data_IF_371445529596
#
_entry.id   IF_371445529596
#
_cell.length_a   1.000
_cell.length_b   1.000
_cell.length_c   1.000
_cell.angle_alpha   90.00
_cell.angle_beta   90.00
_cell.angle_gamma   90.00
#
_symmetry.space_group_name_H-M   'P 1'
#
loop_
_entity.id
_entity.type
_entity.pdbx_description
1 polymer ?
#
# COMPACT_ATOMS: atom_id res chain seq x y z
N UNK A 1 -18.56 13.29 34.07
CA UNK A 1 -17.55 12.63 32.92
C UNK A 1 -17.03 13.06 32.06
N UNK A 2 -15.90 13.15 32.45
CA UNK A 2 -14.64 13.57 31.57
C UNK A 2 -14.17 12.53 30.27
N UNK A 3 -14.16 12.79 29.14
CA UNK A 3 -13.38 11.76 27.97
C UNK A 3 -12.33 11.88 28.00
N UNK A 4 -11.64 11.09 27.76
CA UNK A 4 -9.98 11.01 27.34
C UNK A 4 -9.83 11.11 26.21
N UNK A 5 -9.71 12.12 25.93
CA UNK A 5 -9.68 12.62 24.33
C UNK A 5 -7.77 12.60 23.85
N UNK A 6 -7.23 13.09 24.46
CA UNK A 6 -5.66 13.61 24.85
C UNK A 6 -4.46 12.21 24.06
N UNK A 7 -4.86 10.80 24.48
CA UNK A 7 -4.21 9.57 24.20
C UNK A 7 -4.22 9.47 22.64
N UNK A 8 -5.40 9.26 22.07
CA UNK A 8 -5.82 9.06 20.20
C UNK A 8 -4.90 10.19 18.97
N UNK A 9 -5.05 11.49 19.85
CA UNK A 9 -4.33 12.09 18.58
C UNK A 9 -3.46 12.19 18.63
N UNK A 10 -2.17 11.86 19.57
CA UNK A 10 -0.82 11.65 19.70
C UNK A 10 -0.20 10.18 19.12
N UNK A 11 -0.93 8.88 18.74
CA UNK A 11 -0.15 8.42 18.10
C UNK A 11 -0.77 8.15 16.90
N UNK A 12 -1.61 8.90 16.47
CA UNK A 12 -2.31 9.62 15.15
C UNK A 12 -0.95 10.31 14.05
N UNK A 13 -0.42 10.78 15.03
CA UNK A 13 0.11 12.19 14.70
C UNK A 13 1.72 11.63 14.27
N UNK A 14 2.55 10.19 15.02
CA UNK A 14 3.76 9.47 14.67
C UNK A 14 3.43 8.79 12.99
N UNK A 15 2.31 8.26 13.18
CA UNK A 15 1.62 7.21 11.77
C UNK A 15 1.64 7.84 10.88
N UNK A 16 1.41 9.54 10.72
CA UNK A 16 1.09 10.69 9.89
C UNK A 16 2.30 11.28 9.14
N UNK A 17 3.53 10.86 9.30
CA UNK A 17 4.58 11.19 8.49
C UNK A 17 5.63 10.08 8.22
N UNK A 18 6.41 9.94 7.11
CA UNK A 18 7.48 9.14 6.78
C UNK A 18 8.98 10.16 6.07
N UNK A 19 9.67 9.43 6.39
CA UNK A 19 11.11 10.58 6.22
C UNK A 19 12.09 9.14 5.52
N UNK A 20 12.04 9.31 4.03
CA UNK A 20 13.09 8.84 3.00
C UNK A 20 14.64 8.97 3.24
N UNK A 21 15.35 8.35 3.19
CA UNK A 21 16.68 8.53 3.42
C UNK A 21 17.16 9.46 1.28
N UNK A 22 18.00 10.27 1.70
CA UNK A 22 18.38 10.22 0.42
C UNK A 22 19.03 9.56 -0.49
N UNK A 23 18.72 9.21 -1.24
CA UNK A 23 19.01 8.15 -2.68
C UNK A 23 20.61 8.43 -3.84
N UNK A 24 21.54 7.41 -3.05
CA UNK A 24 22.59 7.73 -4.41
C UNK A 24 22.36 7.71 -6.00
N UNK A 25 23.61 8.39 -6.64
CA UNK A 25 23.32 8.44 -8.37
C UNK A 25 22.57 7.17 -8.62
N UNK A 26 21.41 6.87 -9.84
CA UNK A 26 20.78 6.13 -10.12
C UNK A 26 19.64 6.23 -11.34
N UNK A 27 19.22 5.09 -11.49
CA UNK A 27 18.29 5.40 -12.41
C UNK A 27 16.73 5.74 -11.53
N UNK A 28 16.14 7.05 -12.47
CA UNK A 28 14.68 7.77 -11.77
C UNK A 28 13.60 7.29 -12.36
N UNK A 29 13.67 6.56 -13.36
CA UNK A 29 12.35 5.96 -14.37
C UNK A 29 11.73 5.37 -13.19
N UNK A 30 10.18 5.31 -13.42
CA UNK A 30 9.21 4.92 -12.59
C UNK A 30 8.64 3.54 -13.64
N UNK A 31 9.13 2.27 -12.69
CA UNK A 31 8.70 1.31 -13.06
C UNK A 31 7.26 1.14 -12.95
N UNK A 32 6.32 1.11 -11.77
CA UNK A 32 4.95 0.65 -12.01
C UNK A 32 4.06 1.47 -12.67
N UNK A 33 3.17 1.46 -12.85
CA UNK A 33 1.96 2.19 -14.09
C UNK A 33 1.32 3.12 -13.02
N UNK A 34 1.32 2.81 -11.38
CA UNK A 34 0.91 4.13 -10.48
C UNK A 34 2.41 4.92 -10.30
N UNK A 35 3.19 4.75 -9.95
CA UNK A 35 4.55 5.24 -10.28
C UNK A 35 4.25 6.39 -12.11
N UNK A 36 4.40 6.05 -12.71
CA UNK A 36 4.21 6.91 -14.01
C UNK A 36 3.49 7.63 -14.20
N UNK A 37 2.04 7.29 -13.60
CA UNK A 37 0.76 7.97 -13.41
C UNK A 37 1.33 8.83 -12.60
N UNK A 38 1.47 9.13 -12.00
CA UNK A 38 2.18 9.93 -10.69
C UNK A 38 2.93 11.09 -11.34
N UNK A 39 4.14 10.90 -12.22
CA UNK A 39 4.92 11.89 -12.85
C UNK A 39 3.91 12.65 -14.49
N UNK A 40 3.32 11.60 -14.87
CA UNK A 40 2.29 12.22 -15.65
C UNK A 40 1.27 13.52 -15.19
N UNK A 41 0.55 13.05 -14.09
CA UNK A 41 0.49 14.32 -13.15
C UNK A 41 0.71 15.73 -13.17
N UNK A 42 2.14 15.39 -12.87
CA UNK A 42 3.31 16.55 -12.64
C UNK A 42 3.24 17.21 -14.18
N UNK A 43 3.44 16.56 -15.83
CA UNK A 43 3.87 17.16 -17.19
C UNK A 43 2.92 17.11 -17.59
N UNK A 44 1.71 16.96 -17.58
CA UNK A 44 0.64 17.07 -17.91
C UNK A 44 0.00 18.46 -18.54
N UNK A 45 1.01 19.50 -17.48
CA UNK A 45 0.20 20.77 -16.98
C UNK A 45 1.72 21.32 -17.25
N UNK A 46 2.81 20.72 -17.83
CA UNK A 46 4.29 21.71 -18.19
C UNK A 46 4.45 21.66 -20.03
N UNK A 47 4.16 22.74 -20.52
CA UNK A 47 4.84 23.21 -21.58
C UNK A 47 6.34 22.99 -21.99
N UNK A 48 7.11 22.78 -20.81
CA UNK A 48 8.81 23.19 -21.21
C UNK A 48 9.33 21.46 -20.43
N UNK A 49 9.11 20.87 -21.48
CA UNK A 49 9.82 19.46 -22.06
C UNK A 49 11.42 18.75 -20.98
N UNK A 50 12.32 20.02 -21.94
CA UNK A 50 13.37 19.98 -21.31
C UNK A 50 13.58 20.27 -19.98
N UNK A 51 12.36 20.73 -18.97
CA UNK A 51 12.67 21.24 -18.31
C UNK A 51 12.68 20.30 -17.12
N UNK A 52 11.53 20.01 -17.70
CA UNK A 52 11.58 17.84 -16.95
C UNK A 52 12.48 17.30 -16.85
N UNK A 53 13.32 16.67 -17.80
CA UNK A 53 14.38 16.56 -18.21
C UNK A 53 15.46 16.85 -17.46
N UNK A 54 15.55 18.13 -17.07
CA UNK A 54 16.57 18.28 -16.52
C UNK A 54 16.30 18.17 -14.66
N UNK A 55 14.59 18.21 -14.66
CA UNK A 55 14.39 17.49 -13.35
C UNK A 55 14.82 15.95 -13.23
N UNK A 56 14.96 15.23 -14.00
CA UNK A 56 14.94 14.20 -14.02
C UNK A 56 16.31 13.47 -13.68
N UNK A 57 17.31 14.29 -14.85
CA UNK A 57 18.56 14.16 -14.27
C UNK A 57 19.31 14.70 -12.83
N UNK A 58 18.47 15.90 -12.67
CA UNK A 58 18.76 16.06 -10.98
C UNK A 58 18.73 15.00 -9.77
N UNK A 59 17.71 14.18 -10.27
CA UNK A 59 17.13 13.24 -9.22
C UNK A 59 18.32 11.61 -9.55
N UNK A 60 18.27 11.92 -10.81
CA UNK A 60 19.52 10.62 -11.37
C UNK A 60 20.80 10.92 -10.65
N UNK A 61 20.88 11.94 -10.40
CA UNK A 61 22.52 12.58 -9.96
C UNK A 61 22.09 12.25 -8.15
N UNK A 62 21.12 11.88 -7.40
CA UNK A 62 21.50 12.36 -6.14
C UNK A 62 20.82 13.40 -5.72
N UNK A 63 20.48 14.38 -6.82
CA UNK A 63 20.68 15.41 -5.95
C UNK A 63 19.66 16.27 -5.01
N UNK A 64 18.67 15.00 -4.45
CA UNK A 64 17.29 14.88 -3.62
C UNK A 64 17.73 14.75 -2.35
N UNK A 65 18.06 15.58 -1.12
CA UNK A 65 17.82 14.58 0.32
C UNK A 65 17.04 13.98 0.65
N UNK A 66 16.93 13.69 1.93
CA UNK A 66 15.61 12.74 2.78
C UNK A 66 14.78 13.29 2.39
N UNK A 67 13.60 12.41 2.08
CA UNK A 67 12.22 13.34 0.92
C UNK A 67 11.03 12.69 2.44
N UNK A 68 10.74 14.17 2.92
CA UNK A 68 9.33 13.86 3.98
C UNK A 68 8.18 13.54 3.34
N UNK A 69 7.37 12.50 4.00
CA UNK A 69 6.09 12.52 3.52
C UNK A 69 4.99 12.59 4.51
N UNK A 70 3.79 13.29 4.40
CA UNK A 70 2.91 13.76 5.26
C UNK A 70 1.33 14.04 4.62
N UNK A 71 0.19 13.33 4.96
CA UNK A 71 -1.01 14.13 4.56
C UNK A 71 -0.67 15.37 3.13
N UNK A 72 -1.38 15.02 2.28
CA UNK A 72 -1.03 16.15 1.30
C UNK A 72 0.18 16.79 1.10
N UNK A 73 1.43 16.18 1.55
CA UNK A 73 2.63 17.03 1.37
C UNK A 73 3.74 16.21 1.16
N UNK A 74 4.19 16.14 0.05
CA UNK A 74 6.17 15.88 -0.14
C UNK A 74 7.23 17.04 -0.10
N UNK A 75 7.75 17.17 0.72
CA UNK A 75 9.05 17.84 0.87
C UNK A 75 10.11 17.06 0.73
N UNK A 76 11.11 17.86 0.42
CA UNK A 76 12.89 17.59 0.33
C UNK A 76 13.72 18.84 -0.25
N UNK A 77 14.50 18.73 0.13
CA UNK A 77 15.79 19.94 -0.18
C UNK A 77 16.27 19.45 -1.37
N UNK A 78 16.22 19.91 -2.39
CA UNK A 78 16.89 19.68 -3.42
C UNK A 78 18.38 20.55 -3.90
N UNK A 79 19.74 19.60 -4.27
CA UNK A 79 20.57 20.46 -4.89
C UNK A 79 20.75 21.40 -6.03
N UNK A 80 21.33 22.42 -6.52
CA UNK A 80 20.86 22.69 -7.55
C UNK A 80 22.40 23.54 -7.77
N UNK A 81 22.50 24.49 -8.95
CA UNK A 81 23.73 25.25 -8.97
C UNK A 81 24.52 26.05 -7.46
N UNK A 82 23.56 26.19 -6.69
CA UNK A 82 24.09 27.18 -5.55
C UNK A 82 24.09 26.17 -4.74
N UNK A 83 25.21 27.07 -3.93
CA UNK A 83 25.64 26.44 -2.79
C UNK A 83 24.61 25.44 -1.34
N UNK A 84 23.16 26.39 -1.60
CA UNK A 84 22.68 26.26 -0.87
C UNK A 84 21.72 25.72 -1.80
N UNK A 85 20.48 24.64 -0.77
CA UNK A 85 19.59 23.80 -1.61
C UNK A 85 18.30 24.62 -1.55
N UNK A 86 17.15 23.89 -2.21
CA UNK A 86 16.22 24.77 -2.40
C UNK A 86 15.32 23.48 -1.93
N UNK A 87 13.76 24.24 -1.06
CA UNK A 87 13.15 23.23 -0.52
C UNK A 87 12.16 23.54 -1.68
N UNK A 88 12.26 22.41 -2.01
CA UNK A 88 10.57 21.64 -3.17
C UNK A 88 9.70 21.01 -2.63
N UNK A 89 8.51 21.52 -3.01
CA UNK A 89 7.25 20.29 -2.53
C UNK A 89 6.38 20.29 -3.13
N UNK A 90 5.55 19.07 -2.91
CA UNK A 90 4.41 18.83 -4.23
C UNK A 90 3.88 18.58 -3.32
N UNK A 91 2.87 19.40 -3.40
CA UNK A 91 0.97 18.96 -2.49
C UNK A 91 0.00 18.63 -3.40
N UNK A 92 -0.48 17.60 -2.82
CA UNK A 92 -1.92 16.95 -3.19
C UNK A 92 -3.08 17.02 -2.28
N UNK A 93 -4.43 17.09 -2.51
CA UNK A 93 -5.26 17.03 -1.72
C UNK A 93 -5.63 16.09 -0.71
N UNK A 94 -5.29 15.73 0.28
CA UNK A 94 -5.95 14.81 1.01
C UNK A 94 -7.35 14.20 0.60
N UNK A 95 -7.79 12.85 1.11
CA UNK A 95 -9.43 12.49 0.56
C UNK A 95 -10.09 12.90 1.89
N UNK A 96 -11.26 13.15 1.79
CA UNK A 96 -12.20 13.41 2.66
C UNK A 96 -12.34 12.12 3.71
N UNK A 97 -13.16 12.47 4.40
CA UNK A 97 -13.77 11.24 5.18
C UNK A 97 -15.11 10.02 4.54
N UNK A 98 -15.82 10.69 4.00
CA UNK A 98 -16.52 10.21 2.91
C UNK A 98 -16.00 9.89 1.67
N UNK A 99 -14.52 10.00 1.10
CA UNK A 99 -14.20 9.47 0.20
C UNK A 99 -13.42 8.37 0.57
N UNK A 100 -12.45 8.56 1.76
CA UNK A 100 -11.98 7.01 2.51
C UNK A 100 -13.12 5.87 2.49
N UNK A 101 -14.38 6.48 3.27
CA UNK A 101 -15.29 5.51 3.43
C UNK A 101 -15.76 4.82 2.44
N UNK A 102 -15.71 5.14 1.31
CA UNK A 102 -16.18 4.65 -0.26
C UNK A 102 -14.99 3.55 -0.63
N UNK A 103 -13.76 4.28 0.09
CA UNK A 103 -12.76 3.69 -0.36
C UNK A 103 -12.39 2.28 0.39
N UNK A 104 -12.43 2.38 2.00
CA UNK A 104 -12.65 0.93 2.57
C UNK A 104 -13.55 -0.04 2.25
N UNK A 105 -15.07 0.18 1.80
CA UNK A 105 -16.25 -0.05 1.27
C UNK A 105 -15.50 -1.22 0.49
N UNK A 106 -15.12 -0.17 -0.90
CA UNK A 106 -14.61 -0.99 -2.25
C UNK A 106 -13.17 -1.81 -1.79
N UNK A 107 -12.54 -1.97 -1.50
CA UNK A 107 -11.44 -2.71 -1.10
C UNK A 107 -12.06 -3.70 -0.15
N UNK A 108 -13.01 -3.83 1.00
CA UNK A 108 -13.29 -4.49 1.29
C UNK A 108 -14.46 -5.59 0.80
N UNK A 109 -15.03 -5.30 -0.49
CA UNK A 109 -15.88 -5.90 -0.90
C UNK A 109 -14.81 -6.63 -1.82
N UNK A 110 -13.86 -6.41 -1.99
CA UNK A 110 -12.86 -7.05 -3.05
C UNK A 110 -11.63 -7.52 -2.21
N UNK A 111 -11.61 -8.67 -1.56
CA UNK A 111 -10.34 -9.48 -0.82
C UNK A 111 -9.25 -9.22 -1.72
N UNK A 112 -9.45 -9.59 -2.98
CA UNK A 112 -7.65 -9.23 -3.64
C UNK A 112 -7.22 -8.05 -3.60
N UNK A 113 -8.28 -7.02 -3.20
CA UNK A 113 -7.25 -5.27 -3.59
C UNK A 113 -6.55 -5.66 -2.04
N UNK A 114 -6.76 -6.21 -0.89
CA UNK A 114 -6.14 -6.23 0.34
C UNK A 114 -5.05 -6.94 0.15
N UNK A 115 -4.91 -7.96 0.06
CA UNK A 115 -3.86 -8.91 -0.37
C UNK A 115 -3.02 -8.23 -1.42
N UNK A 116 -3.15 -7.75 -2.50
CA UNK A 116 -2.65 -6.94 -3.20
C UNK A 116 -1.74 -5.83 -2.57
N UNK A 117 -2.53 -5.31 -1.72
CA UNK A 117 -1.92 -3.84 -0.90
C UNK A 117 -0.78 -4.57 -0.06
N UNK A 118 -1.01 -5.78 0.68
CA UNK A 118 -0.63 -6.23 1.52
C UNK A 118 0.91 -6.85 0.79
N UNK A 119 0.97 -6.99 -0.31
CA UNK A 119 2.29 -7.62 -1.09
C UNK A 119 2.86 -6.08 -1.73
N UNK A 120 2.36 -4.93 -1.34
CA UNK A 120 2.94 -3.48 -1.88
C UNK A 120 2.90 -3.41 -3.58
N UNK A 121 1.64 -3.98 -4.12
CA UNK A 121 0.81 -3.83 -5.49
C UNK A 121 -0.19 -2.76 -5.44
N UNK A 122 -0.14 -1.83 -6.38
CA UNK A 122 -1.67 -0.91 -6.76
C UNK A 122 -2.20 -2.20 -8.07
N UNK A 123 -3.50 -2.27 -7.29
CA UNK A 123 -4.64 -3.01 -8.37
C UNK A 123 -4.67 -1.38 -9.29
N UNK A 124 -4.60 -2.05 -10.77
CA UNK A 124 -5.34 -0.45 -11.60
C UNK A 124 -7.12 -0.76 -11.20
N UNK A 125 -7.69 -1.80 -10.55
CA UNK A 125 -9.20 -2.07 -10.73
C UNK A 125 -9.39 -0.32 -9.05
N UNK A 126 -8.61 -1.10 -8.08
CA UNK A 126 -8.18 -0.12 -7.31
C UNK A 126 -8.30 1.47 -7.48
N UNK A 127 -7.21 1.84 -8.16
CA UNK A 127 -7.29 3.32 -8.57
C UNK A 127 -8.63 4.01 -9.48
N UNK A 128 -9.02 2.64 -10.21
CA UNK A 128 -10.11 3.22 -11.20
C UNK A 128 -11.35 3.40 -10.83
N UNK A 129 -11.23 2.84 -9.35
CA UNK A 129 -12.54 2.56 -8.40
C UNK A 129 -13.41 3.82 -7.86
N UNK A 130 -14.07 3.93 -6.95
CA UNK A 130 -14.97 4.96 -7.09
C UNK A 130 -14.38 6.11 -6.64
N UNK A 131 -13.14 6.12 -5.94
CA UNK A 131 -12.31 7.61 -5.12
C UNK A 131 -10.44 7.06 -5.94
N UNK A 132 -10.79 8.52 -7.19
CA UNK A 132 -9.59 8.49 -7.88
C UNK A 132 -8.15 8.75 -6.64
N UNK A 133 -7.28 7.67 -6.60
CA UNK A 133 -6.20 7.12 -5.57
C UNK A 133 -5.18 8.14 -6.01
N UNK A 134 -4.76 8.18 -7.40
CA UNK A 134 -3.86 8.91 -7.96
C UNK A 134 -3.87 10.59 -8.33
N UNK A 135 -3.31 11.32 -8.31
CA UNK A 135 -3.43 12.98 -8.79
C UNK A 135 -4.03 12.95 -10.13
N UNK A 136 -4.79 13.48 -10.47
CA UNK A 136 -5.56 13.90 -11.88
C UNK A 136 -4.44 14.95 -12.69
N UNK A 137 -4.39 15.49 -14.32
CA UNK A 137 -3.69 16.53 -14.64
C UNK A 137 -4.49 18.18 -13.45
N UNK A 138 -3.07 18.59 -12.69
CA UNK A 138 -3.82 19.53 -12.15
C UNK A 138 -3.70 19.40 -10.95
N UNK A 139 -3.87 18.36 -10.28
CA UNK A 139 -4.32 18.07 -8.64
C UNK A 139 -2.89 18.32 -7.78
N UNK A 140 -1.77 17.95 -8.78
CA UNK A 140 -0.43 17.83 -7.97
C UNK A 140 0.38 19.25 -8.86
N UNK A 141 0.15 20.01 -7.11
CA UNK A 141 0.80 21.53 -7.17
C UNK A 141 2.34 21.85 -6.88
N UNK A 142 2.92 21.79 -8.06
CA UNK A 142 4.69 22.15 -7.29
C UNK A 142 5.04 23.45 -6.85
N UNK A 143 5.76 23.49 -5.90
CA UNK A 143 6.01 24.60 -5.16
C UNK A 143 7.52 24.45 -4.99
N UNK A 144 8.45 25.85 -4.98
CA UNK A 144 9.89 25.59 -4.75
C UNK A 144 10.30 27.05 -4.61
N UNK A 145 11.49 27.13 -3.44
CA UNK A 145 12.49 28.58 -3.09
C UNK A 145 13.01 29.06 -4.27
N UNK A 146 13.64 27.70 -5.18
CA UNK A 146 14.28 28.76 -6.38
C UNK A 146 13.87 30.04 -7.01
N UNK A 147 14.42 30.71 -7.52
CA UNK A 147 14.24 32.22 -8.62
C UNK A 147 13.45 31.58 -9.64
N UNK A 148 13.55 30.34 -10.17
CA UNK A 148 12.67 30.13 -11.21
C UNK A 148 10.99 30.23 -10.99
N UNK A 149 10.38 31.54 -12.16
CA UNK A 149 9.20 31.62 -11.94
C UNK A 149 8.21 30.54 -12.82
N UNK A 150 8.97 30.03 -13.55
CA UNK A 150 8.01 28.72 -14.24
C UNK A 150 7.54 27.76 -13.34
N UNK A 151 6.64 27.24 -13.56
CA UNK A 151 6.36 26.05 -12.42
C UNK A 151 5.41 24.80 -13.73
N UNK A 152 5.98 23.49 -13.28
CA UNK A 152 7.05 22.95 -12.34
C UNK A 152 8.43 23.40 -12.84
N UNK A 153 9.31 24.07 -11.67
CA UNK A 153 10.77 24.02 -11.83
C UNK A 153 11.23 22.86 -12.06
N UNK A 154 12.83 22.68 -12.22
CA UNK A 154 13.85 21.25 -12.20
C UNK A 154 13.80 20.69 -10.70
N UNK A 155 13.36 21.68 -9.89
CA UNK A 155 13.58 20.92 -8.82
C UNK A 155 12.40 20.51 -8.40
N UNK A 156 11.58 21.18 -8.34
CA UNK A 156 10.45 20.42 -8.31
C UNK A 156 9.99 19.05 -8.88
N UNK A 157 10.06 19.07 -10.58
CA UNK A 157 10.14 17.77 -11.46
C UNK A 157 10.96 16.20 -10.40
N UNK A 158 12.68 17.14 -10.03
CA UNK A 158 13.28 15.99 -9.43
C UNK A 158 13.29 15.60 -8.35
N UNK A 159 11.97 16.38 -7.18
CA UNK A 159 11.23 15.72 -6.09
C UNK A 159 10.18 14.69 -6.93
N UNK A 160 9.29 14.95 -7.99
CA UNK A 160 8.45 14.59 -8.55
C UNK A 160 9.15 12.78 -8.26
N UNK A 161 9.91 12.96 -9.51
CA UNK A 161 10.85 11.32 -10.10
C UNK A 161 10.91 10.94 -8.77
N UNK A 162 11.94 11.43 -7.87
CA UNK A 162 12.30 10.88 -6.49
C UNK A 162 10.93 10.29 -5.37
N UNK A 163 9.97 10.93 -5.52
CA UNK A 163 8.55 10.65 -5.40
C UNK A 163 7.98 9.28 -6.04
N UNK A 164 8.21 9.85 -7.39
CA UNK A 164 7.73 8.21 -8.33
C UNK A 164 8.14 7.05 -7.28
N UNK A 165 9.74 7.03 -7.56
CA UNK A 165 10.62 5.42 -7.03
C UNK A 165 9.91 5.29 -5.86
N UNK A 166 9.88 6.32 -4.93
CA UNK A 166 8.98 5.81 -3.81
C UNK A 166 7.55 5.08 -3.91
N UNK A 167 6.82 5.37 -4.63
CA UNK A 167 5.44 4.83 -4.52
C UNK A 167 5.97 3.70 -5.34
N UNK A 168 6.96 3.32 -6.41
CA UNK A 168 7.47 1.91 -7.10
C UNK A 168 7.35 0.75 -6.13
N UNK A 169 7.98 1.71 -4.62
CA UNK A 169 8.73 0.67 -3.86
C UNK A 169 7.43 0.07 -2.68
N UNK A 170 6.77 1.41 -2.27
CA UNK A 170 5.42 1.02 -1.37
C UNK A 170 4.12 1.90 -2.03
N UNK A 171 3.36 1.47 -2.16
CA UNK A 171 2.24 1.94 -2.57
C UNK A 171 1.60 2.69 -1.21
N UNK A 172 1.55 2.24 -0.07
CA UNK A 172 1.05 2.82 1.11
C UNK A 172 1.97 4.10 1.59
N UNK A 173 2.64 4.86 0.69
CA UNK A 173 3.04 6.10 0.51
C UNK A 173 1.90 7.15 -0.12
N UNK A 174 1.17 6.63 -1.51
CA UNK A 174 0.04 7.34 -1.63
C UNK A 174 -0.67 7.48 -0.77
N UNK A 175 -0.85 6.41 -0.13
CA UNK A 175 -1.98 6.05 1.12
C UNK A 175 -2.13 7.17 1.76
N UNK A 176 -0.82 7.27 2.49
CA UNK A 176 -0.29 8.52 3.48
C UNK A 176 -0.41 9.99 3.44
N UNK A 177 -0.13 10.19 1.99
CA UNK A 177 -0.27 11.26 0.93
C UNK A 177 -1.92 11.50 0.77
N UNK A 178 -3.00 10.87 1.01
CA UNK A 178 -4.33 11.14 0.57
C UNK A 178 -4.60 10.71 1.78
N UNK A 179 -3.89 10.71 3.07
CA UNK A 179 -4.50 10.97 4.49
C UNK A 179 -4.48 10.04 5.88
N UNK A 180 -4.27 8.76 5.24
CA UNK A 180 -3.57 7.66 6.15
C UNK A 180 -2.76 6.95 6.38
N UNK A 181 -2.14 6.68 7.30
CA UNK A 181 -0.98 5.99 7.58
C UNK A 181 -1.36 4.27 7.36
N UNK A 182 -0.52 3.41 6.92
CA UNK A 182 -0.43 2.29 6.97
C UNK A 182 -0.85 1.47 7.91
N UNK A 183 -0.43 1.76 9.18
CA UNK A 183 -0.98 0.64 10.44
C UNK A 183 -2.84 1.08 10.58
N UNK A 184 -2.85 2.36 10.29
CA UNK A 184 -4.81 2.80 10.93
C UNK A 184 -5.14 2.29 9.50
N UNK A 185 -4.67 2.17 8.57
CA UNK A 185 -5.32 1.26 7.06
C UNK A 185 -5.20 -0.06 7.11
N UNK A 186 -4.83 -0.79 7.52
CA UNK A 186 -4.44 -1.95 7.68
C UNK A 186 -5.03 -2.31 8.87
N UNK A 187 -5.07 -2.08 9.78
CA UNK A 187 -6.28 -2.03 11.21
C UNK A 187 -7.88 -1.76 11.14
N UNK A 188 -7.73 -0.64 10.28
CA UNK A 188 -9.11 -0.99 9.88
C UNK A 188 -9.82 -1.47 8.82
N UNK A 189 -8.93 -1.65 7.86
CA UNK A 189 -9.04 -2.82 6.92
C UNK A 189 -9.48 -4.32 7.32
N UNK A 190 -8.78 -4.74 8.27
CA UNK A 190 -8.49 -6.05 8.70
C UNK A 190 -10.10 -5.91 9.94
N UNK A 191 -10.35 -4.98 10.74
CA UNK A 191 -11.99 -4.72 11.39
C UNK A 191 -12.77 -5.19 10.34
N UNK A 192 -12.81 -4.24 9.29
CA UNK A 192 -14.21 -4.26 8.49
C UNK A 192 -14.39 -5.47 7.77
N UNK A 193 -13.17 -6.40 7.44
CA UNK A 193 -13.77 -7.70 6.66
C UNK A 193 -13.70 -8.80 7.70
N UNK A 194 -13.43 -8.50 9.27
CA UNK A 194 -13.72 -9.80 10.04
C UNK A 194 -15.56 -9.01 10.31
N UNK A 195 -16.06 -7.78 10.52
CA UNK A 195 -17.53 -7.51 10.64
C UNK A 195 -17.94 -7.93 9.29
N UNK A 196 -17.77 -7.91 8.41
CA UNK A 196 -18.21 -8.56 6.92
C UNK A 196 -18.69 -10.39 6.88
N UNK A 197 -17.34 -10.87 7.47
CA UNK A 197 -17.42 -12.00 7.61
C UNK A 197 -17.70 -12.94 8.53
N UNK A 198 -18.30 -12.07 9.42
CA UNK A 198 -19.03 -12.57 10.85
C UNK A 198 -20.61 -12.45 9.97
N UNK A 199 -21.30 -14.17 10.35
CA UNK A 199 -22.19 -14.59 10.06
C UNK A 199 -23.69 -13.15 10.96
N UNK A 200 -24.39 -12.89 10.20
CA UNK A 200 -25.63 -12.05 10.66
C UNK A 200 -25.98 -12.61 11.87
N UNK A 201 -26.18 -11.53 12.73
CA UNK A 201 -26.57 -12.01 14.19
C UNK A 201 -28.38 -11.90 13.71
N UNK A 202 -29.10 -13.39 14.21
CA UNK A 202 -30.35 -13.65 13.52
C UNK A 202 -30.71 -14.32 12.01
N UNK A 203 -30.59 -15.67 12.45
CA UNK A 203 -30.99 -16.41 10.98
C UNK A 203 -30.53 -17.95 11.27
N UNK A 204 -30.64 -18.42 12.51
CA UNK A 204 -31.28 -19.65 12.98
C UNK A 204 -33.03 -20.03 13.48
N UNK A 205 -34.13 -19.11 12.18
CA UNK A 205 -35.19 -20.15 12.04
C UNK A 205 -34.96 -20.88 10.74
N UNK A 206 -34.44 -21.93 10.85
CA UNK A 206 -34.17 -23.25 9.82
C UNK A 206 -36.39 -23.10 10.37
N UNK A 207 -37.29 -23.14 9.10
CA UNK A 207 -38.63 -24.05 8.72
C UNK A 207 -38.10 -25.35 9.05
N UNK A 208 -38.59 -25.99 9.98
CA UNK A 208 -38.69 -27.16 9.87
C UNK A 208 -39.80 -27.66 8.48
N UNK A 209 -39.31 -27.95 7.14
CA UNK A 209 -40.00 -28.49 6.20
C UNK A 209 -39.28 -29.53 5.90
N UNK A 210 -39.67 -30.99 6.08
CA UNK A 210 -39.50 -31.92 6.00
C UNK A 210 -39.46 -32.39 4.63
N UNK A 211 -38.65 -31.76 3.78
CA UNK A 211 -38.53 -32.36 2.39
C UNK A 211 -37.07 -33.63 1.99
N UNK A 212 -37.11 -34.66 2.57
CA UNK A 212 -35.75 -35.38 2.08
C UNK A 212 -35.31 -35.56 1.22
N UNK A 213 -33.45 -34.46 0.93
CA UNK A 213 -33.45 -34.79 -0.12
C UNK A 213 -32.19 -36.19 0.46
N UNK A 214 -31.96 -37.13 -0.79
CA UNK A 214 -31.57 -38.06 -0.55
C UNK A 214 -29.78 -37.89 -0.82
N UNK A 215 -29.08 -36.97 -1.23
CA UNK A 215 -28.36 -36.92 -1.57
C UNK A 215 -27.31 -35.91 -0.07
N UNK A 216 -27.81 -35.39 0.62
CA UNK A 216 -27.60 -34.74 1.89
C UNK A 216 -27.14 -35.55 2.56
N UNK A 217 -25.55 -35.05 2.74
CA UNK A 217 -24.02 -35.74 3.40
C UNK A 217 -24.61 -35.51 4.79
N UNK A 218 -24.58 -36.31 5.80
CA UNK A 218 -25.02 -35.86 7.26
C UNK A 218 -24.16 -35.25 7.88
N UNK A 219 -24.27 -33.84 7.99
CA UNK A 219 -23.13 -32.91 8.67
C UNK A 219 -22.31 -33.65 9.93
N UNK A 220 -20.83 -33.91 9.49
CA UNK A 220 -19.96 -34.36 10.40
C UNK A 220 -19.98 -33.87 11.85
N UNK A 221 -19.88 -34.34 13.00
CA UNK A 221 -20.18 -33.87 14.46
C UNK A 221 -19.06 -32.62 14.59
N UNK A 222 -19.46 -31.78 13.99
CA UNK A 222 -18.27 -30.57 14.68
C UNK A 222 -18.49 -30.30 16.13
N UNK A 223 -17.12 -30.01 16.63
CA UNK A 223 -17.42 -29.55 17.98
C UNK A 223 -17.17 -28.29 17.87
N UNK A 224 -17.57 -27.17 19.02
CA UNK A 224 -17.88 -25.75 18.73
C UNK A 224 -16.57 -25.47 19.23
N UNK A 225 -15.53 -24.71 18.91
CA UNK A 225 -13.98 -24.29 19.34
C UNK A 225 -14.18 -23.94 20.76
N UNK A 226 -14.97 -23.57 21.79
CA UNK A 226 -15.72 -23.08 23.14
C UNK A 226 -15.46 -24.16 23.70
N UNK A 227 -16.22 -24.81 23.16
CA UNK A 227 -16.33 -26.52 23.90
C UNK A 227 -15.11 -27.25 24.11
N UNK A 228 -14.49 -27.13 23.28
CA UNK A 228 -12.62 -27.79 23.34
C UNK A 228 -12.10 -27.02 24.08
N UNK A 229 -12.25 -25.82 24.38
CA UNK A 229 -11.32 -24.98 25.19
C UNK A 229 -11.97 -24.67 26.29
N UNK A 230 -13.23 -25.13 26.72
CA UNK A 230 -13.54 -25.42 27.96
C UNK A 230 -13.17 -26.87 28.49
N UNK A 231 -12.80 -27.78 27.81
CA UNK A 231 -12.73 -29.36 27.96
C UNK A 231 -11.45 -29.72 28.58
N UNK A 232 -10.91 -28.87 29.64
CA UNK A 232 -9.66 -29.69 30.21
C UNK A 232 -8.18 -29.65 29.17
N UNK A 233 -7.20 -30.64 29.47
CA UNK A 233 -6.06 -30.41 28.91
C UNK A 233 -5.48 -31.32 27.94
N UNK A 234 -5.00 -30.86 26.87
CA UNK A 234 -4.83 -31.06 25.46
C UNK A 234 -4.62 -32.54 25.71
N UNK A 235 -4.99 -32.98 24.62
CA UNK A 235 -4.51 -34.88 24.35
C UNK A 235 -3.37 -34.71 24.15
N UNK A 236 -2.14 -36.25 24.47
CA UNK A 236 -0.89 -35.95 24.19
C UNK A 236 -0.83 -35.97 22.59
N UNK A 237 0.30 -35.57 22.26
CA UNK A 237 1.00 -34.95 20.84
C UNK A 237 0.77 -36.50 20.39
N UNK A 238 0.16 -37.04 19.00
CA UNK A 238 0.53 -38.31 18.67
C UNK A 238 2.15 -38.31 17.91
N UNK A 239 2.74 -39.54 18.56
CA UNK A 239 4.14 -39.12 18.09
C UNK A 239 4.64 -39.59 16.87
N UNK A 240 5.84 -38.47 16.24
CA UNK A 240 5.94 -38.43 15.15
C UNK A 240 6.18 -39.39 14.41
N UNK A 241 5.96 -39.59 12.73
CA UNK A 241 6.05 -40.54 11.88
C UNK A 241 7.35 -40.78 11.99
N UNK A 242 7.53 -42.59 11.56
CA UNK A 242 9.04 -43.19 11.67
C UNK A 242 9.60 -42.61 10.38
N UNK A 243 10.90 -41.93 11.01
CA UNK A 243 11.42 -41.62 10.12
C UNK A 243 12.11 -42.73 9.08
N UNK A 244 12.26 -42.47 7.79
CA UNK A 244 12.50 -43.80 6.65
C UNK A 244 13.57 -44.12 6.63
N UNK A 245 14.27 -45.20 7.36
CA UNK A 245 15.69 -45.38 6.92
C UNK A 245 16.05 -45.96 5.68
N UNK A 246 17.12 -44.81 5.13
CA UNK A 246 18.13 -44.78 4.51
C UNK A 246 18.22 -43.63 3.42
N UNK A 247 19.10 -43.28 2.71
CA UNK A 247 19.68 -42.17 2.04
C UNK A 247 18.94 -42.78 0.95
N UNK A 248 17.93 -41.83 0.40
CA UNK A 248 17.82 -42.34 -0.92
C UNK A 248 18.68 -42.07 -2.02
N UNK A 249 19.13 -42.47 -2.49
CA UNK A 249 20.32 -42.56 -3.66
C UNK A 249 19.57 -41.83 -5.06
N UNK A 250 20.74 -40.92 -5.24
CA UNK A 250 20.65 -39.56 -6.34
C UNK A 250 19.95 -40.00 -7.78
N UNK A 251 19.16 -39.61 -8.37
CA UNK A 251 18.83 -40.00 -9.87
C UNK A 251 20.18 -40.26 -10.92
N UNK A 252 19.79 -41.72 -11.00
CA UNK A 252 21.00 -41.55 -12.68
C UNK A 252 20.76 -40.97 -13.58
N UNK A 253 21.41 -40.28 -13.97
CA UNK A 253 20.99 -39.52 -15.67
C UNK A 253 22.07 -40.43 -16.66
N UNK A 254 21.16 -40.67 -17.43
CA UNK A 254 21.74 -41.77 -18.61
C UNK A 254 22.94 -40.37 -19.36
N UNK A 255 23.89 -40.90 -19.58
CA UNK A 255 24.91 -40.02 -20.16
C UNK A 255 24.91 -40.48 -21.83
N UNK A 256 24.28 -39.23 -22.65
CA UNK A 256 24.24 -39.35 -23.82
C UNK A 256 25.94 -39.01 -24.21
N UNK A 257 25.80 -40.31 -25.18
CA UNK A 257 27.31 -39.91 -26.68
C UNK A 257 26.34 -39.35 -27.40
N UNK A 258 27.15 -37.89 -27.98
CA UNK A 258 27.25 -37.37 -28.98
C UNK A 258 28.22 -38.59 -29.67
N UNK A 259 27.35 -38.17 -31.20
CA UNK A 259 28.43 -38.06 -32.66
C UNK A 259 28.00 -37.33 -33.04
#
# INVERSE_FOLDING_TARGET
>A
VTRPTGARARASADGLRRTFPARPAGDTAATTWWGRAWVTALTARSRDAGRLERGSDLAARGSVDAVTVTPGLVLAYVHGSRPRPYRARLRVRPLTDDDWARLLDHITDHPAHLAALLDRELPPALAEGPVPLLPGAGDLIPDCTCPDPVRPCKHAAALCHRTARLLDQDPFVLLLLRGRGEDDLIDTLTRLSVTRAAPAPGGDEVPDDEAADPYRSPPLPGVRARDVLAAGPRPPVPPPPPVPDGPAAPPSYPSGHGG
#
